data_IF_793042582635
#
_entry.id   IF_793042582635
#
_cell.length_a   1.000
_cell.length_b   1.000
_cell.length_c   1.000
_cell.angle_alpha   90.00
_cell.angle_beta   90.00
_cell.angle_gamma   90.00
#
_symmetry.space_group_name_H-M   'P 1'
#
loop_
_entity.id
_entity.type
_entity.pdbx_description
1 polymer ?
#
# COMPACT_ATOMS: atom_id res chain seq x y z
N UNK A 1 18.26 22.25 24.74
CA UNK A 1 17.02 22.97 24.57
C UNK A 1 16.15 23.00 23.56
N UNK A 2 15.34 21.85 23.45
CA UNK A 2 15.20 20.97 21.94
C UNK A 2 13.83 21.73 21.32
N UNK A 3 14.28 21.54 20.01
CA UNK A 3 13.23 21.94 18.91
C UNK A 3 12.45 20.61 18.99
N UNK A 4 12.40 19.57 19.91
CA UNK A 4 11.28 18.67 20.06
C UNK A 4 10.09 19.14 20.72
N UNK A 5 9.66 20.06 21.45
CA UNK A 5 8.73 20.52 22.81
C UNK A 5 7.55 21.47 21.31
N UNK A 6 7.89 21.32 20.53
CA UNK A 6 7.29 22.34 20.31
C UNK A 6 6.46 21.85 19.03
N UNK A 7 6.34 20.68 18.76
CA UNK A 7 5.53 19.79 17.47
C UNK A 7 4.69 18.91 18.66
N UNK A 8 5.00 18.98 20.15
CA UNK A 8 3.19 18.34 20.51
C UNK A 8 2.00 19.88 21.40
N UNK A 9 2.07 20.24 20.52
CA UNK A 9 1.33 21.67 20.63
C UNK A 9 -0.30 21.40 20.10
N UNK A 10 -0.42 19.91 18.64
CA UNK A 10 -1.69 19.78 19.11
C UNK A 10 -1.95 18.62 19.92
N UNK A 11 -2.80 18.70 20.33
CA UNK A 11 -4.22 17.87 21.03
C UNK A 11 -4.49 16.73 20.24
N UNK A 12 -3.22 16.09 20.37
CA UNK A 12 -3.41 14.72 19.32
C UNK A 12 -3.82 13.36 20.57
N UNK A 13 -5.04 13.29 19.79
CA UNK A 13 -5.49 11.94 21.28
C UNK A 13 -4.81 10.70 20.97
N UNK A 14 -4.25 10.60 22.56
CA UNK A 14 -3.67 9.37 23.00
C UNK A 14 -3.68 8.14 21.70
N UNK A 15 -4.60 7.58 20.97
CA UNK A 15 -4.55 6.66 19.87
C UNK A 15 -3.71 7.33 18.64
N UNK A 16 -3.92 8.36 18.29
CA UNK A 16 -3.07 8.77 17.03
C UNK A 16 -1.13 8.60 17.38
N UNK A 17 -1.09 8.11 18.67
CA UNK A 17 0.44 7.98 19.12
C UNK A 17 0.61 6.61 18.70
N UNK A 18 -0.32 5.80 19.45
CA UNK A 18 -0.34 4.26 19.42
C UNK A 18 -0.44 3.60 17.86
N UNK A 19 -1.47 4.49 17.18
CA UNK A 19 -1.22 4.18 15.31
C UNK A 19 0.20 3.96 14.76
N UNK A 20 0.74 5.38 15.49
CA UNK A 20 2.25 5.46 15.09
C UNK A 20 2.98 4.55 14.88
N UNK A 21 3.14 3.41 16.32
CA UNK A 21 4.37 2.68 17.22
C UNK A 21 3.72 1.63 16.82
N UNK A 22 2.54 0.71 16.47
CA UNK A 22 2.13 -0.13 16.13
C UNK A 22 1.98 -0.35 14.68
N UNK A 23 2.03 0.44 14.05
CA UNK A 23 1.59 0.49 12.48
C UNK A 23 3.20 0.67 11.64
N UNK A 24 3.76 -0.38 11.12
CA UNK A 24 4.92 -0.26 10.04
C UNK A 24 4.38 0.50 9.16
N UNK A 25 4.86 1.60 9.02
CA UNK A 25 4.17 2.75 8.25
C UNK A 25 4.51 2.79 6.85
N UNK A 26 5.23 1.89 6.35
CA UNK A 26 6.03 1.61 5.04
C UNK A 26 5.33 1.85 3.76
N UNK A 27 5.16 2.52 3.12
CA UNK A 27 4.48 2.42 1.71
C UNK A 27 4.38 1.08 1.46
N UNK A 28 3.43 0.08 0.86
CA UNK A 28 2.91 -1.20 0.51
C UNK A 28 3.61 -1.01 -0.99
N UNK A 29 4.40 -2.27 -1.61
CA UNK A 29 5.11 -2.69 -2.28
C UNK A 29 4.13 -3.37 -3.69
N UNK A 30 3.58 -2.62 -4.50
CA UNK A 30 2.39 -3.05 -5.02
C UNK A 30 2.88 -4.03 -6.27
N UNK A 31 4.32 -3.82 -6.53
CA UNK A 31 4.54 -4.17 -7.44
C UNK A 31 4.99 -6.11 -7.09
N UNK A 32 5.46 -6.34 -6.11
CA UNK A 32 5.08 -7.57 -5.47
C UNK A 32 3.59 -8.14 -5.40
N UNK A 33 2.85 -7.04 -4.81
CA UNK A 33 1.39 -7.40 -4.33
C UNK A 33 1.03 -7.92 -6.18
N UNK A 34 1.00 -7.02 -7.49
CA UNK A 34 0.42 -7.53 -8.58
C UNK A 34 1.01 -9.09 -8.81
N UNK A 35 2.76 -8.91 -8.55
CA UNK A 35 3.22 -10.26 -9.22
C UNK A 35 2.59 -11.35 -8.41
N UNK A 36 2.29 -11.26 -6.99
CA UNK A 36 1.65 -12.57 -6.37
C UNK A 36 0.08 -12.90 -7.47
N UNK A 37 -0.56 -11.57 -7.38
CA UNK A 37 -1.88 -11.91 -8.00
C UNK A 37 -1.58 -12.55 -9.29
N UNK A 38 -0.64 -12.21 -10.18
CA UNK A 38 -0.77 -12.76 -11.37
C UNK A 38 -0.58 -14.29 -11.05
N UNK A 39 0.59 -14.69 -10.20
CA UNK A 39 1.39 -16.05 -10.00
C UNK A 39 0.10 -16.87 -9.07
N UNK A 40 -0.93 -16.60 -8.33
CA UNK A 40 -1.83 -17.31 -7.81
C UNK A 40 -2.82 -17.53 -7.78
N UNK A 41 -3.19 -16.64 -8.50
CA UNK A 41 -4.85 -16.34 -9.09
C UNK A 41 -5.36 -16.25 -10.32
N UNK A 42 -4.09 -15.95 -11.50
CA UNK A 42 -4.13 -15.69 -12.94
C UNK A 42 -4.71 -14.62 -13.25
N UNK A 43 -4.69 -13.24 -12.20
CA UNK A 43 -4.67 -11.76 -11.95
C UNK A 43 -3.57 -11.48 -13.58
N UNK A 44 -3.78 -11.01 -14.58
CA UNK A 44 -3.12 -10.14 -15.68
C UNK A 44 -3.71 -9.04 -15.26
N UNK A 45 -3.03 -7.92 -16.24
CA UNK A 45 -2.55 -6.73 -15.81
C UNK A 45 -4.35 -6.22 -16.08
N UNK A 46 -4.63 -6.31 -17.09
CA UNK A 46 -6.33 -6.22 -17.63
C UNK A 46 -7.34 -6.25 -16.63
N UNK A 47 -7.13 -7.75 -16.41
CA UNK A 47 -8.50 -7.97 -15.12
C UNK A 47 -8.46 -6.98 -13.90
N UNK A 48 -6.81 -6.91 -13.38
CA UNK A 48 -7.15 -6.33 -12.15
C UNK A 48 -7.35 -4.59 -12.77
N UNK A 49 -7.47 -3.96 -14.04
CA UNK A 49 -7.84 -2.64 -14.52
C UNK A 49 -9.16 -2.52 -14.84
N UNK A 50 -10.01 -4.02 -15.42
CA UNK A 50 -11.04 -3.98 -15.29
C UNK A 50 -11.98 -4.04 -13.80
N UNK A 51 -11.06 -4.36 -12.54
CA UNK A 51 -12.10 -4.24 -11.82
C UNK A 51 -11.69 -2.84 -10.91
N UNK A 52 -10.53 -2.26 -10.68
CA UNK A 52 -10.22 -1.26 -10.45
C UNK A 52 -10.67 0.11 -11.43
N UNK A 53 -11.06 1.30 -10.23
CA UNK A 53 -11.23 2.02 -10.92
C UNK A 53 -10.17 3.15 -12.00
N UNK A 54 -9.51 2.36 -12.89
CA UNK A 54 -8.55 2.66 -13.48
C UNK A 54 -8.79 3.14 -15.52
N UNK A 55 -7.79 4.00 -15.82
CA UNK A 55 -8.23 3.95 -17.65
C UNK A 55 -7.66 3.18 -18.23
N UNK A 56 -6.79 1.66 -17.48
CA UNK A 56 -6.46 0.82 -18.52
C UNK A 56 -5.28 0.08 -18.05
N UNK A 57 -5.09 -1.60 -18.31
CA UNK A 57 -4.04 -2.28 -18.19
C UNK A 57 -2.39 -1.82 -17.77
N UNK A 58 -1.92 -0.73 -18.90
CA UNK A 58 -1.73 0.62 -18.69
C UNK A 58 -0.70 1.09 -17.53
N UNK A 59 -1.50 1.70 -16.71
CA UNK A 59 -1.26 1.97 -15.43
C UNK A 59 -0.92 1.15 -14.38
N UNK A 60 -1.33 -0.19 -13.95
CA UNK A 60 -1.43 -1.51 -13.87
C UNK A 60 -0.05 -2.32 -13.90
N UNK A 61 0.03 -2.26 -15.37
CA UNK A 61 1.83 -2.70 -15.52
C UNK A 61 2.97 -1.60 -15.12
N UNK A 62 2.42 -0.05 -15.06
CA UNK A 62 3.71 0.49 -14.96
C UNK A 62 3.71 0.46 -13.38
N UNK A 63 2.82 0.25 -12.52
CA UNK A 63 2.93 -0.04 -11.07
C UNK A 63 4.00 -1.55 -11.06
N UNK A 64 3.24 -2.17 -11.60
CA UNK A 64 3.98 -3.50 -11.68
C UNK A 64 4.95 -3.42 -11.77
N UNK A 65 6.22 -2.26 -12.60
CA UNK A 65 7.40 -1.78 -12.54
C UNK A 65 7.90 -1.06 -11.55
N UNK A 66 7.24 -0.58 -10.23
CA UNK A 66 7.92 0.37 -9.02
C UNK A 66 7.05 1.59 -9.52
N UNK A 67 6.17 1.79 -10.27
CA UNK A 67 4.85 2.87 -10.25
C UNK A 67 4.27 3.06 -8.97
N UNK A 68 3.80 4.03 -8.22
CA UNK A 68 3.06 4.10 -7.34
C UNK A 68 1.72 4.69 -7.56
N UNK A 69 0.51 3.98 -7.27
CA UNK A 69 -0.89 4.73 -7.71
C UNK A 69 -1.45 5.75 -6.94
N UNK A 70 -2.08 6.67 -7.47
CA UNK A 70 -3.06 7.29 -6.52
C UNK A 70 -3.85 6.41 -5.20
N UNK A 71 -4.08 6.97 -4.03
CA UNK A 71 -4.54 6.75 -2.77
C UNK A 71 -5.52 5.69 -2.56
N UNK A 72 -6.41 6.54 -3.26
CA UNK A 72 -7.85 5.81 -3.65
C UNK A 72 -7.56 4.09 -4.37
N UNK A 73 -6.82 4.11 -5.52
CA UNK A 73 -6.36 3.38 -6.53
C UNK A 73 -5.48 2.08 -6.25
N UNK A 74 -5.00 2.53 -4.77
CA UNK A 74 -3.95 2.07 -4.10
C UNK A 74 -4.25 1.44 -3.31
N UNK A 75 -5.77 1.67 -2.70
CA UNK A 75 -6.65 1.25 -1.61
C UNK A 75 -7.28 -0.48 -2.01
N UNK A 76 -7.82 0.68 -3.56
CA UNK A 76 -8.79 -0.63 -4.01
C UNK A 76 -8.09 -1.63 -4.40
N UNK A 77 -6.57 -1.92 -5.30
CA UNK A 77 -5.31 -2.31 -4.99
C UNK A 77 -5.20 -3.39 -4.14
N UNK A 78 -4.84 -2.97 -2.63
CA UNK A 78 -4.79 -3.87 -0.70
C UNK A 78 -5.83 -4.33 -0.80
N UNK A 79 -7.15 -4.01 -1.19
CA UNK A 79 -8.45 -4.90 -0.99
C UNK A 79 -8.14 -5.88 -1.64
N UNK A 80 -8.16 -5.87 -2.78
CA UNK A 80 -8.62 -6.69 -4.15
C UNK A 80 -7.29 -8.06 -3.52
N UNK A 81 -6.34 -7.28 -3.64
CA UNK A 81 -4.89 -8.31 -3.09
C UNK A 81 -5.39 -9.49 -1.84
N UNK A 82 -6.19 -8.49 -0.67
CA UNK A 82 -6.06 -9.05 0.46
C UNK A 82 -7.53 -10.33 0.33
N UNK A 83 -8.20 -9.63 -0.49
CA UNK A 83 -9.39 -10.89 -0.75
C UNK A 83 -9.08 -11.87 -1.79
N UNK A 84 -8.29 -12.00 -2.48
CA UNK A 84 -7.79 -13.10 -3.33
C UNK A 84 -7.16 -13.94 -2.50
N UNK A 85 -6.39 -13.39 -1.58
CA UNK A 85 -5.07 -14.00 -1.04
C UNK A 85 -5.40 -14.75 0.04
N UNK A 86 -6.66 -13.85 0.59
CA UNK A 86 -6.94 -14.00 2.08
C UNK A 86 -6.11 -13.87 3.71
N UNK A 87 -5.59 -12.81 3.12
CA UNK A 87 -4.39 -12.00 3.78
C UNK A 87 -4.39 -10.88 4.83
N UNK A 88 -3.73 -10.70 5.57
CA UNK A 88 -4.35 -9.60 6.62
C UNK A 88 -3.98 -8.22 6.48
N UNK A 89 -3.73 -7.06 7.18
CA UNK A 89 -2.76 -5.85 6.91
C UNK A 89 -1.10 -6.48 7.33
N UNK A 90 -1.45 -7.12 7.90
CA UNK A 90 -0.08 -7.83 8.47
C UNK A 90 1.07 -8.59 7.97
N UNK A 91 0.26 -8.82 6.48
CA UNK A 91 0.85 -9.52 5.57
C UNK A 91 1.15 -8.68 4.23
N UNK A 92 1.29 -7.44 4.43
CA UNK A 92 1.06 -6.86 3.25
C UNK A 92 2.56 -6.20 2.94
N UNK A 93 3.06 -6.97 1.98
CA UNK A 93 4.84 -6.47 1.03
C UNK A 93 4.62 -4.73 1.49
N UNK A 94 5.92 -4.93 1.84
CA UNK A 94 5.77 -2.84 2.27
C UNK A 94 7.39 -3.13 1.96
N UNK A 95 7.62 -1.75 0.94
CA UNK A 95 8.65 -1.03 0.87
C UNK A 95 9.65 -1.35 1.69
N UNK A 96 10.77 -2.14 1.62
CA UNK A 96 12.11 -2.05 2.88
C UNK A 96 13.23 -1.10 2.30
N UNK A 97 12.67 0.30 1.94
CA UNK A 97 13.84 1.45 1.75
C UNK A 97 14.16 2.33 3.21
N UNK A 98 14.46 1.74 3.96
CA UNK A 98 15.77 2.71 4.71
C UNK A 98 16.50 2.71 3.66
N UNK A 99 16.21 4.15 2.89
CA UNK A 99 17.71 4.84 2.58
C UNK A 99 18.33 4.99 3.10
N UNK A 100 19.77 4.45 2.51
CA UNK A 100 20.99 4.43 3.19
C UNK A 100 21.40 5.80 2.86
#
# INVERSE_FOLDING_TARGET
MGIYIELNNFEVSKRLIFIKTAIKYKAPDYSTMIQELRDSHDMTAEKIAFILPVSGASSVSEWARGGIPHYEVGEALLELWKTLTNKTDEDIPRLDRWSV
#
